data_IF_620567829023
#
_entry.id   IF_620567829023
#
_cell.length_a   1.000
_cell.length_b   1.000
_cell.length_c   1.000
_cell.angle_alpha   90.00
_cell.angle_beta   90.00
_cell.angle_gamma   90.00
#
_symmetry.space_group_name_H-M   'P 1'
#
loop_
_entity.id
_entity.type
_entity.pdbx_description
1 polymer ?
#
# COMPACT_ATOMS: atom_id res chain seq x y z
N UNK A 1 -23.25 5.48 -39.13
CA UNK A 1 -22.81 4.78 -38.90
C UNK A 1 -21.73 5.20 -37.17
N UNK A 2 -22.42 4.57 -36.61
CA UNK A 2 -21.58 4.99 -34.96
C UNK A 2 -20.69 4.28 -34.67
N UNK A 3 -19.46 4.83 -34.79
CA UNK A 3 -18.42 3.56 -33.99
C UNK A 3 -18.36 4.21 -32.78
N UNK A 4 -19.24 3.25 -31.89
CA UNK A 4 -18.74 3.41 -30.16
C UNK A 4 -17.29 2.80 -29.97
N UNK A 5 -16.15 3.82 -29.87
CA UNK A 5 -15.04 3.48 -29.37
C UNK A 5 -15.41 3.43 -28.06
N UNK A 6 -14.99 1.80 -27.53
CA UNK A 6 -14.92 1.60 -26.61
C UNK A 6 -13.78 1.89 -25.69
N UNK A 7 -13.90 2.83 -25.44
CA UNK A 7 -12.65 3.55 -24.05
C UNK A 7 -12.63 2.43 -23.40
N UNK A 8 -11.50 1.11 -23.65
CA UNK A 8 -10.74 0.55 -22.44
C UNK A 8 -10.33 1.11 -21.49
N UNK A 9 -10.93 1.49 -20.62
CA UNK A 9 -10.27 1.92 -19.44
C UNK A 9 -8.74 1.01 -18.92
N UNK A 10 -7.95 1.37 -19.05
CA UNK A 10 -6.39 0.79 -18.47
C UNK A 10 -7.09 0.44 -16.96
N UNK A 11 -6.43 -0.58 -17.01
CA UNK A 11 -6.72 -1.68 -15.51
C UNK A 11 -6.16 -0.32 -14.51
N UNK A 12 -6.77 -0.16 -13.83
CA UNK A 12 -5.68 0.62 -12.46
C UNK A 12 -4.94 0.22 -12.10
N UNK A 13 -4.66 -1.03 -11.95
CA UNK A 13 -4.19 -2.05 -11.02
C UNK A 13 -3.44 -3.13 -11.98
N UNK A 14 -2.13 -3.23 -12.07
CA UNK A 14 -1.34 -4.22 -13.09
C UNK A 14 -0.21 -5.10 -12.34
N UNK A 15 -0.61 -6.53 -12.02
CA UNK A 15 0.42 -7.01 -11.57
C UNK A 15 1.69 -6.89 -12.75
N UNK A 16 3.29 -6.97 -12.55
CA UNK A 16 3.97 -6.81 -12.86
C UNK A 16 4.68 -8.58 -13.30
N UNK A 17 5.01 -8.91 -14.39
CA UNK A 17 5.62 -10.62 -14.57
C UNK A 17 6.94 -10.64 -14.11
N UNK A 18 7.44 -11.08 -13.05
CA UNK A 18 9.35 -11.47 -13.21
C UNK A 18 9.26 -12.68 -14.22
N UNK A 19 9.97 -11.95 -15.01
CA UNK A 19 10.45 -12.95 -16.43
C UNK A 19 11.43 -13.70 -15.68
N UNK A 20 12.35 -13.99 -14.79
CA UNK A 20 13.03 -14.69 -14.27
C UNK A 20 13.17 -15.36 -12.92
N UNK A 21 11.78 -14.86 -12.07
CA UNK A 21 11.22 -15.44 -11.00
C UNK A 21 12.32 -15.43 -9.66
N UNK A 22 13.25 -14.29 -10.21
CA UNK A 22 14.09 -13.73 -9.28
C UNK A 22 14.24 -13.41 -7.97
N UNK A 23 12.72 -12.86 -7.80
CA UNK A 23 12.67 -12.45 -6.16
C UNK A 23 11.13 -13.91 -5.74
N UNK A 24 11.40 -14.57 -4.78
CA UNK A 24 10.59 -15.53 -3.89
C UNK A 24 9.87 -14.83 -2.80
N UNK A 25 10.31 -13.26 -2.46
CA UNK A 25 9.27 -13.27 -1.57
C UNK A 25 8.35 -12.02 -1.71
N UNK A 26 8.64 -11.01 -2.84
CA UNK A 26 8.24 -10.12 -2.91
C UNK A 26 7.43 -10.20 -4.48
N UNK A 27 6.50 -9.51 -4.93
CA UNK A 27 5.64 -9.01 -6.56
C UNK A 27 5.69 -7.83 -6.21
N UNK A 28 5.19 -7.38 -7.76
CA UNK A 28 5.19 -5.65 -7.96
C UNK A 28 3.81 -5.45 -9.02
N UNK A 29 3.53 -4.68 -8.75
CA UNK A 29 2.08 -4.07 -9.69
C UNK A 29 2.29 -2.95 -9.97
N UNK A 30 1.83 -2.21 -11.21
CA UNK A 30 1.70 -0.83 -11.18
C UNK A 30 0.41 -0.65 -11.46
N UNK A 31 0.20 0.78 -10.04
CA UNK A 31 -0.88 1.23 -9.36
C UNK A 31 -0.64 3.25 -9.62
N UNK A 32 -1.55 3.05 -10.85
CA UNK A 32 -1.58 4.44 -11.30
C UNK A 32 -0.33 5.53 -11.06
N UNK A 33 0.68 4.29 -12.17
CA UNK A 33 1.55 4.91 -13.02
C UNK A 33 2.86 4.97 -11.40
N UNK A 34 2.73 4.48 -10.53
CA UNK A 34 3.85 4.34 -9.14
C UNK A 34 3.45 2.14 -9.03
N UNK A 35 4.85 2.36 -8.83
CA UNK A 35 5.32 0.39 -8.71
C UNK A 35 5.14 0.86 -7.25
N UNK A 36 4.49 -0.44 -6.78
CA UNK A 36 4.22 -0.77 -5.33
C UNK A 36 5.05 -2.47 -5.58
N UNK A 37 5.79 -2.61 -4.80
CA UNK A 37 6.40 -3.72 -4.76
C UNK A 37 6.61 -4.39 -2.78
N UNK A 38 5.80 -5.25 -2.93
CA UNK A 38 5.15 -5.62 -1.10
C UNK A 38 5.50 -7.22 -1.21
N UNK A 39 5.29 -7.98 -0.27
CA UNK A 39 5.59 -8.95 0.02
C UNK A 39 4.58 -9.83 -0.81
N UNK A 40 4.84 -11.16 -0.85
CA UNK A 40 3.47 -12.21 -1.65
C UNK A 40 2.58 -12.39 -0.99
N UNK A 41 2.31 -12.30 0.34
CA UNK A 41 1.07 -12.23 1.21
C UNK A 41 0.34 -10.82 1.14
N UNK A 42 0.69 -10.12 0.40
CA UNK A 42 -0.49 -8.68 0.43
C UNK A 42 -0.66 -9.39 -1.72
N UNK A 43 -1.97 -8.65 -1.64
CA UNK A 43 -2.59 -8.48 -3.06
C UNK A 43 -3.25 -7.17 -3.17
N UNK A 44 -2.71 -6.53 -3.97
CA UNK A 44 -3.34 -5.21 -4.27
C UNK A 44 -4.45 -5.35 -4.84
N UNK A 45 -5.35 -4.64 -4.35
CA UNK A 45 -6.86 -4.70 -5.19
C UNK A 45 -7.01 -3.71 -5.61
N UNK A 46 -7.43 -2.44 -5.03
CA UNK A 46 -7.46 -1.09 -6.12
C UNK A 46 -6.98 0.11 -5.02
N UNK A 47 -6.79 1.14 -6.00
CA UNK A 47 -5.84 2.14 -4.83
C UNK A 47 -7.06 3.03 -4.62
N UNK A 48 -7.13 3.61 -3.13
CA UNK A 48 -7.96 4.11 -2.52
C UNK A 48 -7.98 5.54 -2.33
N UNK A 49 -6.36 5.91 -2.72
CA UNK A 49 -5.76 7.66 -2.29
C UNK A 49 -4.98 7.73 -2.93
N UNK A 50 -4.58 9.17 -3.72
CA UNK A 50 -2.89 9.54 -3.74
C UNK A 50 -2.87 11.31 -3.94
N UNK A 51 -1.52 11.45 -3.61
CA UNK A 51 -1.44 13.12 -3.01
C UNK A 51 0.10 12.91 -2.95
N UNK A 52 0.72 14.12 -2.46
CA UNK A 52 1.97 15.14 -3.00
C UNK A 52 2.86 13.85 -2.22
N UNK A 53 2.36 13.15 -1.01
CA UNK A 53 2.97 12.33 -0.17
C UNK A 53 3.11 10.77 -0.72
N UNK A 54 2.29 10.35 -1.29
CA UNK A 54 2.10 9.17 -1.87
C UNK A 54 0.94 8.27 -2.20
N UNK A 55 0.80 7.18 -2.50
CA UNK A 55 -0.39 6.53 -3.08
C UNK A 55 -0.46 5.59 -1.80
N UNK A 56 -2.48 5.40 -1.68
CA UNK A 56 -2.61 4.34 -0.71
C UNK A 56 -3.41 3.28 -1.55
N UNK A 57 -3.07 2.25 -1.24
CA UNK A 57 -3.96 1.17 -1.76
C UNK A 57 -4.65 -0.36 -1.05
N UNK A 58 -6.08 -0.29 -1.22
CA UNK A 58 -7.17 -1.35 -0.72
C UNK A 58 -5.78 -2.93 -0.93
N UNK A 59 -5.30 -3.53 -0.18
CA UNK A 59 -5.04 -4.98 -0.25
C UNK A 59 -5.46 -6.20 0.73
N UNK A 60 -5.33 -7.30 -0.12
CA UNK A 60 -5.67 -8.32 0.89
C UNK A 60 -4.80 -9.33 1.36
N UNK A 61 -4.52 -9.43 3.32
CA UNK A 61 -3.71 -9.97 3.73
C UNK A 61 -3.97 -11.53 3.61
N UNK A 62 -3.25 -12.26 2.59
CA UNK A 62 -3.80 -13.82 2.07
C UNK A 62 -2.72 -14.72 3.14
N UNK A 63 -2.47 -14.04 4.49
CA UNK A 63 -1.94 -15.32 5.63
C UNK A 63 -3.28 -15.19 6.57
N UNK A 64 -4.11 -13.92 6.62
CA UNK A 64 -5.15 -14.15 7.13
C UNK A 64 -6.45 -14.92 6.51
N UNK A 65 -6.97 -15.72 7.49
CA UNK A 65 -8.56 -16.30 6.41
C UNK A 65 -9.80 -15.56 6.28
N UNK A 66 -9.84 -16.51 5.28
CA UNK A 66 -11.33 -15.18 5.07
C UNK A 66 -11.63 -15.18 6.27
N UNK A 67 -12.41 -13.96 7.00
CA UNK A 67 -13.23 -14.07 7.97
C UNK A 67 -14.46 -14.60 7.73
N UNK A 68 -14.56 -15.50 8.96
CA UNK A 68 -16.24 -15.58 9.49
C UNK A 68 -16.78 -14.49 10.05
N UNK A 69 -17.85 -14.40 10.45
CA UNK A 69 -18.46 -13.78 10.89
C UNK A 69 -17.97 -13.30 12.32
N UNK A 70 -17.58 -12.14 12.80
CA UNK A 70 -17.18 -11.99 14.09
C UNK A 70 -15.78 -11.53 13.73
N UNK A 71 -14.92 -12.66 12.75
CA UNK A 71 -13.82 -12.30 13.11
C UNK A 71 -12.93 -10.69 12.49
N UNK A 72 -11.20 -10.53 12.25
CA UNK A 72 -10.80 -9.72 11.88
C UNK A 72 -10.62 -9.37 10.25
N UNK A 73 -10.65 -8.74 9.88
CA UNK A 73 -10.81 -8.72 8.54
C UNK A 73 -9.49 -8.60 8.05
N UNK A 74 -9.45 -9.10 6.46
CA UNK A 74 -8.43 -9.47 5.88
C UNK A 74 -7.78 -8.61 4.85
N UNK A 75 -8.59 -7.72 4.80
CA UNK A 75 -8.54 -6.57 4.67
C UNK A 75 -7.87 -5.43 5.14
N UNK A 76 -6.60 -5.05 3.96
CA UNK A 76 -5.74 -3.72 4.55
C UNK A 76 -5.23 -2.41 3.83
N UNK A 77 -5.09 -1.68 4.64
CA UNK A 77 -4.45 -0.23 3.55
C UNK A 77 -3.28 -0.22 3.60
N UNK A 78 -2.50 -0.22 2.34
CA UNK A 78 -1.11 0.00 2.33
C UNK A 78 -0.80 1.23 1.38
N UNK A 79 -0.05 2.41 2.69
CA UNK A 79 0.54 3.36 2.03
C UNK A 79 1.81 3.51 1.43
N UNK A 80 2.32 4.25 0.73
CA UNK A 80 3.67 3.90 -0.11
C UNK A 80 3.87 5.63 0.05
N UNK A 81 4.95 5.90 1.05
CA UNK A 81 6.14 7.08 0.89
C UNK A 81 6.94 6.89 0.37
N UNK A 82 7.07 7.86 -0.85
CA UNK A 82 7.83 8.08 -2.14
C UNK A 82 9.02 9.21 -1.32
N UNK A 83 10.01 8.96 -1.66
CA UNK A 83 11.08 9.83 -1.49
C UNK A 83 11.37 9.99 -0.17
N UNK A 84 10.92 9.46 0.82
CA UNK A 84 10.97 9.24 2.18
C UNK A 84 12.33 10.09 2.56
N UNK A 85 13.74 10.10 2.15
CA UNK A 85 14.62 10.63 2.95
C UNK A 85 15.44 11.95 2.25
N UNK A 86 14.58 12.03 1.01
CA UNK A 86 15.39 13.33 0.02
C UNK A 86 15.37 14.47 0.82
N UNK A 87 14.51 15.30 1.85
CA UNK A 87 14.20 16.27 2.28
C UNK A 87 14.32 15.89 4.04
N UNK A 88 15.34 16.60 4.39
CA UNK A 88 15.56 16.61 5.62
C UNK A 88 14.03 16.63 6.76
N UNK A 89 12.92 18.24 6.49
CA UNK A 89 11.88 18.39 7.14
C UNK A 89 10.99 17.74 6.52
N UNK A 90 11.08 16.62 5.43
CA UNK A 90 9.96 15.68 5.13
C UNK A 90 9.96 14.26 5.96
N UNK A 91 11.48 14.02 6.15
CA UNK A 91 11.83 12.80 6.72
C UNK A 91 11.44 13.09 8.18
N UNK A 92 11.51 14.28 8.94
CA UNK A 92 11.09 14.20 10.12
C UNK A 92 9.79 14.23 10.44
N UNK A 93 9.19 15.05 9.30
CA UNK A 93 7.79 14.73 9.50
C UNK A 93 7.07 13.23 9.92
N UNK A 94 7.68 12.58 8.61
CA UNK A 94 7.42 11.16 8.48
C UNK A 94 7.78 10.40 9.20
N UNK A 95 8.95 10.86 9.95
CA UNK A 95 9.20 9.93 11.38
C UNK A 95 8.43 10.07 12.46
N UNK A 96 7.56 11.59 12.91
CA UNK A 96 7.29 11.91 13.87
C UNK A 96 5.58 11.39 13.90
N UNK A 97 5.36 11.16 12.46
CA UNK A 97 3.42 10.50 11.85
C UNK A 97 3.71 9.28 12.44
N UNK A 98 4.84 8.13 11.53
CA UNK A 98 5.07 6.63 12.33
C UNK A 98 5.07 6.80 14.08
N UNK A 99 6.45 7.51 13.86
CA UNK A 99 6.45 7.08 15.69
C UNK A 99 5.11 7.49 16.38
N UNK A 100 4.41 8.39 16.42
CA UNK A 100 3.13 8.41 17.01
C UNK A 100 1.92 7.16 16.73
N UNK A 101 1.38 7.36 15.67
CA UNK A 101 1.00 6.40 15.16
C UNK A 101 1.07 4.75 15.66
N UNK A 102 2.39 4.55 16.16
CA UNK A 102 2.24 3.43 16.40
C UNK A 102 2.70 3.49 18.24
N UNK A 103 2.79 4.34 18.78
CA UNK A 103 2.60 5.10 20.32
C UNK A 103 1.28 4.65 20.63
N UNK A 104 0.45 5.31 20.24
CA UNK A 104 -1.22 5.64 20.42
C UNK A 104 -2.11 4.08 19.80
N UNK A 105 -2.42 3.55 20.98
CA UNK A 105 -3.20 2.62 20.56
C UNK A 105 -4.54 2.98 21.48
N UNK A 106 -5.47 3.24 20.28
CA UNK A 106 -7.05 3.88 20.81
C UNK A 106 -8.13 3.34 19.88
N UNK A 107 -9.10 2.72 19.75
CA UNK A 107 -9.86 2.41 18.72
C UNK A 107 -10.17 3.68 17.93
N UNK A 108 -10.52 4.61 18.39
CA UNK A 108 -10.48 5.92 17.63
C UNK A 108 -9.38 6.43 16.93
N UNK A 109 -8.63 5.85 16.83
CA UNK A 109 -7.17 6.25 15.85
C UNK A 109 -6.54 5.12 15.04
N UNK A 110 -6.56 5.67 13.61
CA UNK A 110 -5.74 4.39 13.10
C UNK A 110 -4.49 4.28 13.06
N UNK A 111 -4.17 2.70 13.50
CA UNK A 111 -2.97 2.26 13.92
C UNK A 111 -2.21 1.67 13.03
N UNK A 112 -0.67 1.50 12.84
CA UNK A 112 -0.25 0.77 12.15
C UNK A 112 -0.21 -0.46 12.36
N UNK A 113 -0.31 -1.38 11.70
CA UNK A 113 -0.37 -3.14 11.57
C UNK A 113 1.13 -3.51 11.53
N UNK A 114 1.67 -2.94 10.49
CA UNK A 114 2.94 -3.13 10.23
C UNK A 114 4.28 -2.07 9.10
N UNK A 115 5.00 -1.76 9.33
CA UNK A 115 6.08 -1.09 8.48
C UNK A 115 6.58 -2.29 7.53
N UNK A 116 6.48 -2.24 6.05
CA UNK A 116 7.18 -3.27 5.31
C UNK A 116 9.09 -2.76 5.85
N UNK A 117 9.56 -4.04 5.79
CA UNK A 117 11.31 -4.21 5.74
C UNK A 117 11.29 -3.49 4.33
N UNK A 118 12.58 -2.75 3.99
CA UNK A 118 13.31 -2.22 2.53
C UNK A 118 14.21 -3.71 2.22
N UNK A 119 14.20 -4.46 1.12
CA UNK A 119 15.12 -4.94 0.80
C UNK A 119 16.70 -5.25 1.09
N UNK A 120 16.98 -3.90 1.20
CA UNK A 120 18.45 -3.68 1.51
C UNK A 120 18.70 -1.90 2.13
N UNK A 121 19.21 -1.53 2.86
CA UNK A 121 19.81 -0.60 3.32
C UNK A 121 19.86 0.56 2.47
N UNK A 122 21.04 0.00 1.40
CA UNK A 122 21.38 1.45 0.22
C UNK A 122 20.49 1.46 -0.67
N UNK A 123 19.48 0.83 -0.66
CA UNK A 123 18.34 1.48 -1.43
C UNK A 123 17.07 1.72 -1.20
N UNK A 124 17.44 1.78 0.44
CA UNK A 124 16.26 2.20 0.75
C UNK A 124 15.54 3.84 0.85
N UNK A 125 14.48 3.87 -0.11
CA UNK A 125 14.14 5.04 -0.27
C UNK A 125 12.61 5.62 -0.30
N UNK A 126 11.71 4.63 0.18
CA UNK A 126 10.37 4.31 0.00
C UNK A 126 10.12 3.76 1.35
N UNK A 127 9.13 3.98 1.80
CA UNK A 127 8.34 3.67 3.05
C UNK A 127 6.71 2.81 2.83
N UNK A 128 6.74 1.36 3.09
CA UNK A 128 5.17 1.12 2.82
C UNK A 128 4.87 1.21 4.12
N UNK A 129 3.69 1.41 4.87
CA UNK A 129 2.52 1.18 5.99
C UNK A 129 1.72 0.82 6.03
N UNK A 130 1.59 -0.58 6.28
CA UNK A 130 -0.09 -1.03 6.67
C UNK A 130 -0.57 -1.05 7.77
N UNK A 131 -1.87 -0.70 7.51
CA UNK A 131 -3.32 0.08 8.46
C UNK A 131 -3.98 -0.80 8.48
N UNK A 132 -5.49 -0.89 9.18
CA UNK A 132 -6.41 -0.93 8.79
C UNK A 132 -7.00 -0.58 7.75
N UNK A 133 -7.84 -0.97 7.03
CA UNK A 133 -8.71 -0.31 5.83
C UNK A 133 -10.16 0.06 6.37
N UNK A 134 -10.55 1.21 6.36
CA UNK A 134 -12.10 1.70 6.69
C UNK A 134 -12.44 1.39 5.84
N UNK A 135 -14.04 0.99 6.00
CA UNK A 135 -14.81 0.44 4.97
C UNK A 135 -15.56 1.85 4.03
N UNK A 136 -15.16 3.42 5.02
CA UNK A 136 -15.82 4.21 3.97
C UNK A 136 -15.01 5.83 4.96
N UNK A 137 -15.09 6.63 4.27
CA UNK A 137 -14.75 7.98 5.30
C UNK A 137 -15.94 8.82 4.78
N UNK A 138 -15.50 10.18 6.12
CA UNK A 138 -16.51 10.81 6.45
C UNK A 138 -17.28 12.50 4.99
N UNK A 139 -16.99 11.88 3.86
CA UNK A 139 -17.35 12.38 2.94
C UNK A 139 -18.68 12.52 2.19
#
# INVERSE_FOLDING_TARGET
MDAKGKDKKEPKVTKEVDPNGANKETHAFMVMGTRFEVDKKYEIIDPIGSGAYGVVVAAKDLTIATPKEGAESNLVAIKKIVKAFEHRVFSLRTYRELKIQRLLEHENVLGIKRILKPKNRESFNEIYVVSELMETDLA
#
